data_IF_044257934325
#
_entry.id   IF_044257934325
#
_cell.length_a   1.000
_cell.length_b   1.000
_cell.length_c   1.000
_cell.angle_alpha   90.00
_cell.angle_beta   90.00
_cell.angle_gamma   90.00
#
_symmetry.space_group_name_H-M   'P 1'
#
loop_
_entity.id
_entity.type
_entity.pdbx_description
1 polymer ?
#
# COMPACT_ATOMS: atom_id res chain seq x y z
N UNK A 1 64.75 4.15 21.10
CA UNK A 1 63.93 3.30 22.22
C UNK A 1 63.49 4.19 23.30
N UNK A 2 61.96 3.97 23.87
CA UNK A 2 61.45 4.79 24.46
C UNK A 2 61.63 5.82 25.59
N UNK A 3 61.51 6.80 25.71
CA UNK A 3 61.76 7.06 27.04
C UNK A 3 60.42 7.53 27.80
N UNK A 4 60.17 7.43 29.21
CA UNK A 4 59.39 7.97 30.45
C UNK A 4 57.59 7.69 30.35
N UNK A 5 57.01 7.51 31.60
CA UNK A 5 55.78 7.15 32.33
C UNK A 5 54.92 8.81 32.12
N UNK A 6 54.00 8.75 31.53
CA UNK A 6 52.63 9.70 32.32
C UNK A 6 51.80 9.38 32.92
N UNK A 7 51.59 9.62 34.26
CA UNK A 7 50.43 9.65 34.74
C UNK A 7 49.43 9.42 34.62
N UNK A 8 48.41 8.43 35.99
CA UNK A 8 47.44 7.54 35.45
C UNK A 8 46.68 8.72 36.13
N UNK A 9 45.37 8.50 35.09
CA UNK A 9 44.23 9.27 35.18
C UNK A 9 42.98 8.79 36.13
N UNK A 10 43.06 8.89 37.90
CA UNK A 10 41.94 8.38 38.64
C UNK A 10 40.55 8.20 38.06
N UNK A 11 39.97 7.34 37.56
CA UNK A 11 38.65 7.29 36.95
C UNK A 11 37.89 8.10 38.19
N UNK A 12 36.49 8.91 38.27
CA UNK A 12 35.62 9.76 38.68
C UNK A 12 35.01 8.23 39.91
N UNK A 13 35.05 8.51 41.41
CA UNK A 13 34.37 7.71 41.87
C UNK A 13 32.59 8.20 41.94
N UNK A 14 31.99 7.08 41.34
CA UNK A 14 29.88 7.08 40.64
C UNK A 14 29.88 6.74 42.38
N UNK A 15 28.92 7.25 43.12
CA UNK A 15 28.03 6.72 44.07
C UNK A 15 27.16 6.19 43.49
N UNK A 16 26.65 5.18 43.79
CA UNK A 16 25.81 4.02 43.62
C UNK A 16 24.38 4.89 44.47
N UNK A 17 23.75 5.30 43.21
CA UNK A 17 22.04 5.63 43.95
C UNK A 17 21.44 4.69 43.03
N UNK A 18 20.73 3.67 43.83
CA UNK A 18 19.78 2.12 43.72
C UNK A 18 18.51 3.29 43.55
N UNK A 19 18.13 3.96 42.54
CA UNK A 19 16.96 4.35 41.92
C UNK A 19 16.05 3.34 41.63
N UNK A 20 15.03 3.23 42.25
CA UNK A 20 14.11 1.98 41.88
C UNK A 20 13.32 2.89 40.53
N UNK A 21 13.74 1.70 39.74
CA UNK A 21 13.05 1.52 38.50
C UNK A 21 11.32 0.88 38.26
N UNK A 22 10.58 2.18 38.54
CA UNK A 22 9.17 1.77 38.46
C UNK A 22 8.57 1.55 37.06
N UNK A 23 8.44 1.09 36.35
CA UNK A 23 7.67 0.25 35.26
C UNK A 23 6.15 0.77 35.56
N UNK A 24 5.81 1.84 35.10
CA UNK A 24 4.17 1.95 35.06
C UNK A 24 3.82 1.38 33.70
N UNK A 25 3.41 0.18 34.09
CA UNK A 25 2.54 -0.73 32.47
C UNK A 25 0.96 0.03 33.11
N UNK A 26 0.69 1.15 32.21
CA UNK A 26 -0.50 1.73 32.26
C UNK A 26 -1.27 0.54 31.05
N UNK A 27 -2.61 0.52 31.32
CA UNK A 27 -3.20 -0.23 30.25
C UNK A 27 -4.24 0.76 29.57
N UNK A 28 -3.52 1.57 28.75
CA UNK A 28 -4.10 2.67 27.89
C UNK A 28 -3.96 1.99 26.38
N UNK A 29 -4.62 1.58 25.78
CA UNK A 29 -4.95 1.84 24.38
C UNK A 29 -4.62 2.17 23.46
N UNK A 30 -3.72 3.41 23.37
CA UNK A 30 -2.87 4.38 22.32
C UNK A 30 -3.38 3.82 21.15
N UNK A 31 -4.26 4.68 20.15
CA UNK A 31 -4.60 4.12 18.82
C UNK A 31 -3.26 4.40 18.21
N UNK A 32 -2.66 3.37 17.44
CA UNK A 32 -1.14 3.34 17.01
C UNK A 32 -2.17 4.73 15.90
N UNK A 33 -0.72 5.64 15.24
CA UNK A 33 -0.97 6.26 14.34
C UNK A 33 -1.14 5.81 13.10
N UNK A 34 -1.96 5.98 12.28
CA UNK A 34 -2.03 5.81 11.10
C UNK A 34 -0.36 5.28 10.32
N UNK A 35 -0.02 4.39 10.03
CA UNK A 35 1.72 3.81 9.74
C UNK A 35 1.24 4.39 8.01
N UNK A 36 1.91 5.40 7.97
CA UNK A 36 2.44 6.01 6.64
C UNK A 36 3.02 5.64 5.95
N UNK A 37 2.58 4.64 4.82
CA UNK A 37 2.86 3.82 3.98
C UNK A 37 4.42 4.09 3.51
N UNK A 38 5.95 4.12 3.55
CA UNK A 38 6.81 4.73 3.02
C UNK A 38 6.70 4.50 2.04
N UNK A 39 6.87 5.92 0.89
CA UNK A 39 6.82 5.72 -0.31
C UNK A 39 8.21 5.28 -0.46
N UNK A 40 8.19 4.30 -1.13
CA UNK A 40 9.25 3.18 -1.44
C UNK A 40 10.15 4.19 -2.33
N UNK A 41 10.79 5.06 -2.61
CA UNK A 41 12.03 5.28 -3.70
C UNK A 41 12.76 4.47 -4.08
N UNK A 42 12.27 3.81 -4.85
CA UNK A 42 12.69 2.99 -6.16
C UNK A 42 13.89 3.39 -6.20
N UNK A 43 15.31 2.97 -6.50
CA UNK A 43 16.18 3.55 -7.05
C UNK A 43 16.40 3.71 -8.60
N UNK A 44 15.18 3.88 -9.19
CA UNK A 44 15.16 3.26 -10.62
C UNK A 44 14.70 4.64 -10.85
N UNK A 45 14.88 4.67 -12.52
CA UNK A 45 14.80 6.26 -13.22
C UNK A 45 13.28 6.23 -13.40
N UNK A 46 12.78 7.41 -13.22
CA UNK A 46 11.50 8.02 -13.75
C UNK A 46 11.19 8.07 -14.94
N UNK A 47 10.38 8.12 -15.67
CA UNK A 47 10.45 8.96 -17.21
C UNK A 47 10.36 10.49 -17.20
N UNK A 48 10.05 11.24 -16.03
CA UNK A 48 10.46 12.86 -15.91
C UNK A 48 11.52 12.95 -14.58
N UNK A 49 12.64 13.66 -14.71
CA UNK A 49 12.93 14.51 -14.05
C UNK A 49 11.88 14.84 -12.56
N UNK A 50 12.33 14.30 -11.59
CA UNK A 50 11.80 14.66 -9.90
C UNK A 50 10.29 14.71 -10.30
N UNK A 51 9.59 13.77 -10.93
CA UNK A 51 8.32 13.31 -11.25
C UNK A 51 8.06 12.44 -10.00
N UNK A 52 6.92 11.95 -9.31
CA UNK A 52 6.84 10.64 -8.57
C UNK A 52 6.14 9.64 -8.70
N UNK A 53 6.35 8.73 -8.71
CA UNK A 53 5.73 7.14 -9.45
C UNK A 53 4.49 7.28 -8.83
N UNK A 54 3.57 6.84 -9.55
CA UNK A 54 2.41 6.39 -8.60
C UNK A 54 2.07 5.34 -7.68
N UNK A 55 0.89 5.09 -6.90
CA UNK A 55 1.04 4.27 -5.74
C UNK A 55 1.18 2.84 -6.40
N UNK A 56 0.14 2.62 -7.66
CA UNK A 56 0.03 0.96 -8.28
C UNK A 56 1.34 0.79 -8.92
N UNK A 57 2.04 2.07 -9.52
CA UNK A 57 3.46 1.73 -10.10
C UNK A 57 4.74 1.17 -9.37
N UNK A 58 4.78 0.41 -8.26
CA UNK A 58 5.80 0.33 -7.72
C UNK A 58 7.23 -0.39 -8.18
N UNK A 59 7.53 -0.21 -9.31
CA UNK A 59 8.51 -1.03 -10.17
C UNK A 59 8.69 -2.69 -10.29
N UNK A 60 7.97 -3.11 -10.17
CA UNK A 60 7.73 -4.97 -9.75
C UNK A 60 8.00 -5.20 -11.14
N UNK A 61 7.47 -4.44 -12.15
CA UNK A 61 7.37 -4.46 -13.81
C UNK A 61 8.95 -4.15 -14.02
N UNK A 62 9.16 -5.06 -15.36
CA UNK A 62 9.56 -4.64 -16.19
C UNK A 62 9.50 -3.43 -17.01
N UNK A 63 10.04 -2.28 -17.48
CA UNK A 63 9.96 -1.11 -17.74
C UNK A 63 8.99 -0.16 -17.22
N UNK A 64 8.86 -0.42 -15.89
CA UNK A 64 8.22 1.06 -15.14
C UNK A 64 9.01 2.09 -14.59
N UNK A 65 8.89 2.97 -15.81
CA UNK A 65 9.39 4.23 -15.23
C UNK A 65 8.71 4.84 -14.21
N UNK A 66 7.31 4.67 -13.91
CA UNK A 66 6.14 5.32 -13.26
C UNK A 66 5.49 6.25 -14.09
N UNK A 67 5.30 6.01 -15.21
CA UNK A 67 4.55 6.68 -15.94
C UNK A 67 3.21 6.16 -16.62
N UNK A 68 2.08 7.23 -15.93
CA UNK A 68 0.61 7.24 -15.89
C UNK A 68 -0.17 8.05 -15.42
N UNK A 69 0.19 9.28 -16.40
CA UNK A 69 -0.52 10.64 -16.55
C UNK A 69 -2.31 10.48 -16.54
N UNK A 70 -2.92 9.65 -16.76
CA UNK A 70 -4.05 9.43 -16.90
C UNK A 70 -4.74 8.50 -15.70
N UNK A 71 -4.27 7.30 -14.85
CA UNK A 71 -4.50 7.15 -14.44
C UNK A 71 -4.68 5.75 -14.58
N UNK A 72 -4.54 5.24 -15.68
CA UNK A 72 -5.07 3.62 -16.84
C UNK A 72 -5.11 2.55 -15.98
N UNK A 73 -3.82 2.83 -14.82
CA UNK A 73 -3.10 1.31 -14.14
C UNK A 73 -3.72 1.47 -12.62
N UNK A 74 -4.37 2.37 -12.29
CA UNK A 74 -5.44 2.53 -10.85
C UNK A 74 -6.14 1.01 -11.13
N UNK A 75 -6.00 0.78 -9.93
CA UNK A 75 -7.12 -0.31 -9.76
C UNK A 75 -8.65 0.17 -9.40
N UNK A 76 -9.53 -0.69 -9.95
CA UNK A 76 -10.81 -0.61 -10.22
C UNK A 76 -11.47 -0.60 -8.87
N UNK A 77 -12.59 0.22 -8.79
CA UNK A 77 -13.43 0.50 -7.56
C UNK A 77 -14.57 0.57 -8.41
N UNK A 78 -16.10 -0.26 -7.99
CA UNK A 78 -17.06 -0.25 -8.58
C UNK A 78 -18.19 -0.39 -7.38
N UNK A 79 -19.52 0.04 -8.05
CA UNK A 79 -20.52 0.05 -6.88
C UNK A 79 -21.41 -1.22 -7.49
N UNK A 80 -21.90 -2.20 -6.45
CA UNK A 80 -22.89 -2.78 -6.73
C UNK A 80 -24.34 -2.65 -6.29
N UNK A 81 -25.29 -2.55 -7.58
CA UNK A 81 -26.42 -1.89 -7.04
C UNK A 81 -27.69 -3.32 -7.15
N UNK A 82 -27.97 -3.10 -6.35
CA UNK A 82 -29.26 -4.20 -6.12
C UNK A 82 -30.42 -4.45 -7.53
N UNK A 83 -30.84 -5.60 -7.90
CA UNK A 83 -31.83 -5.61 -8.85
C UNK A 83 -33.26 -4.72 -8.45
N UNK A 84 -33.79 -4.43 -9.77
CA UNK A 84 -35.09 -3.89 -9.99
C UNK A 84 -35.93 -4.84 -9.43
N UNK A 85 -37.04 -4.20 -9.10
CA UNK A 85 -38.46 -5.56 -8.33
C UNK A 85 -39.26 -5.32 -10.13
N UNK A 86 -39.21 -6.43 -11.35
CA UNK A 86 -40.21 -6.72 -12.48
C UNK A 86 -41.50 -7.66 -12.19
N UNK A 87 -42.36 -7.44 -10.87
CA UNK A 87 -43.22 -8.32 -10.97
C UNK A 87 -44.61 -7.48 -11.58
N UNK A 88 -44.79 -8.07 -12.35
CA UNK A 88 -46.84 -7.66 -13.37
C UNK A 88 -47.35 -7.78 -12.38
N UNK A 89 -47.63 -8.57 -11.53
CA UNK A 89 -48.85 -8.57 -10.23
C UNK A 89 -48.73 -8.10 -8.79
N UNK A 90 -47.65 -7.16 -9.10
CA UNK A 90 -47.25 -5.74 -7.99
C UNK A 90 -47.78 -4.94 -8.04
N UNK A 91 -48.84 -4.09 -7.59
CA UNK A 91 -49.47 -2.45 -7.62
C UNK A 91 -48.20 -1.28 -7.79
N UNK A 92 -46.43 -1.98 -7.20
CA UNK A 92 -45.48 -0.81 -7.27
C UNK A 92 -44.37 -1.67 -7.46
N UNK A 93 -43.75 -1.52 -8.52
CA UNK A 93 -42.01 -2.30 -8.75
C UNK A 93 -41.13 -0.83 -8.06
N UNK A 94 -40.29 -1.51 -7.66
CA UNK A 94 -39.29 -0.61 -6.42
C UNK A 94 -37.70 -0.66 -7.46
N UNK A 95 -37.34 0.77 -7.64
CA UNK A 95 -35.90 0.01 -8.28
C UNK A 95 -34.46 -0.09 -7.47
N UNK A 96 -34.01 -0.78 -7.81
CA UNK A 96 -32.68 -1.41 -7.12
C UNK A 96 -31.85 -0.37 -6.25
N UNK A 97 -31.49 -0.65 -5.31
CA UNK A 97 -30.25 0.11 -4.63
C UNK A 97 -28.96 -0.07 -4.45
N UNK A 98 -28.37 0.85 -4.00
CA UNK A 98 -26.66 0.67 -4.01
C UNK A 98 -26.33 -0.23 -2.77
N UNK A 99 -25.97 -1.21 -2.76
CA UNK A 99 -26.02 -2.42 -1.91
C UNK A 99 -24.22 -2.00 -1.38
N UNK A 100 -23.53 -1.93 -1.97
CA UNK A 100 -21.76 -1.64 -1.14
C UNK A 100 -20.84 -1.26 -2.24
N UNK A 101 -19.85 -1.69 -2.00
CA UNK A 101 -18.79 -1.34 -3.15
C UNK A 101 -18.41 -2.76 -3.25
N UNK A 102 -17.38 -2.95 -4.47
CA UNK A 102 -17.10 -4.32 -5.12
C UNK A 102 -15.97 -4.00 -5.56
N UNK A 103 -15.17 -4.54 -4.79
CA UNK A 103 -13.34 -4.71 -5.66
C UNK A 103 -13.62 -6.15 -5.93
N UNK A 104 -12.88 -6.23 -7.02
CA UNK A 104 -12.43 -7.27 -8.01
C UNK A 104 -10.99 -7.78 -7.53
N UNK A 105 -10.46 -8.79 -7.79
CA UNK A 105 -9.04 -9.39 -7.78
C UNK A 105 -9.03 -9.70 -8.79
N UNK A 106 -7.29 -9.66 -9.67
CA UNK A 106 -7.13 -9.78 -10.76
C UNK A 106 -6.61 -10.95 -11.32
N UNK A 107 -7.25 -11.89 -10.77
CA UNK A 107 -6.74 -13.27 -11.41
C UNK A 107 -7.27 -13.83 -12.43
N UNK A 108 -6.87 -14.79 -13.07
CA UNK A 108 -7.09 -15.53 -14.66
C UNK A 108 -7.84 -16.87 -14.60
N UNK A 109 -9.11 -16.40 -15.36
CA UNK A 109 -10.05 -18.31 -15.29
C UNK A 109 -9.60 -18.37 -16.43
N UNK A 110 -9.85 -19.23 -16.52
CA UNK A 110 -10.12 -20.76 -17.36
C UNK A 110 -11.39 -20.52 -18.27
N UNK A 111 -11.98 -19.45 -18.88
CA UNK A 111 -13.18 -18.92 -19.43
C UNK A 111 -12.44 -18.77 -21.14
N UNK A 112 -12.61 -19.10 -22.20
CA UNK A 112 -11.86 -19.23 -23.36
C UNK A 112 -12.41 -17.50 -23.84
N UNK A 113 -13.10 -16.97 -23.39
CA UNK A 113 -13.60 -15.98 -24.19
C UNK A 113 -12.64 -14.73 -23.56
N UNK A 114 -13.03 -14.36 -22.26
CA UNK A 114 -12.68 -13.83 -21.18
C UNK A 114 -12.26 -14.28 -20.13
N UNK A 115 -10.92 -14.55 -20.11
CA UNK A 115 -10.08 -15.03 -18.76
C UNK A 115 -9.84 -14.29 -18.06
N UNK A 116 -9.04 -13.19 -18.05
CA UNK A 116 -9.61 -11.82 -17.32
C UNK A 116 -10.65 -11.38 -16.77
N UNK A 117 -10.58 -11.49 -15.65
CA UNK A 117 -11.83 -11.10 -14.40
C UNK A 117 -11.80 -9.81 -14.49
N UNK A 118 -10.93 -8.78 -14.44
CA UNK A 118 -10.88 -7.20 -14.86
C UNK A 118 -10.38 -6.99 -15.70
N UNK A 119 -10.76 -5.90 -16.50
CA UNK A 119 -10.56 -5.14 -17.90
C UNK A 119 -9.18 -4.06 -17.67
N UNK A 120 -9.07 -3.58 -16.37
CA UNK A 120 -8.06 -2.44 -15.94
C UNK A 120 -6.74 -2.89 -15.06
N UNK A 121 -6.47 -3.98 -15.36
CA UNK A 121 -5.80 -4.97 -14.60
C UNK A 121 -4.32 -4.51 -15.49
N UNK A 122 -3.18 -4.66 -14.58
CA UNK A 122 -1.79 -3.97 -15.06
C UNK A 122 -1.18 -5.08 -15.27
N UNK A 123 -1.45 -6.76 -15.21
CA UNK A 123 -1.05 -7.73 -16.01
C UNK A 123 -1.45 -7.44 -17.73
N UNK A 124 -2.95 -7.40 -16.99
CA UNK A 124 -3.35 -7.39 -19.02
C UNK A 124 -2.69 -6.22 -19.59
N UNK A 125 -2.65 -5.09 -19.27
CA UNK A 125 -2.10 -4.16 -20.07
C UNK A 125 -0.82 -4.50 -20.40
N UNK A 126 0.13 -5.02 -19.64
CA UNK A 126 1.58 -5.26 -19.84
C UNK A 126 1.78 -6.81 -20.96
N UNK A 127 0.93 -7.40 -21.25
CA UNK A 127 0.74 -8.31 -22.22
C UNK A 127 0.16 -7.60 -23.54
N UNK A 128 -0.91 -6.68 -23.37
CA UNK A 128 -1.19 -5.81 -24.36
C UNK A 128 -0.22 -5.13 -25.18
N UNK A 129 0.71 -4.69 -24.34
CA UNK A 129 2.17 -4.05 -24.66
C UNK A 129 2.88 -5.12 -26.02
N UNK A 130 3.06 -6.07 -24.89
CA UNK A 130 4.45 -7.08 -25.68
C UNK A 130 3.69 -7.33 -26.73
N UNK A 131 2.57 -7.69 -27.08
CA UNK A 131 2.24 -8.36 -28.04
C UNK A 131 1.74 -7.35 -28.89
#
# INVERSE_FOLDING_TARGET
AATSSFIGTRRLNAPSNSGRVMARFGFGTKKAAPKKKAQIKSDRPLWYPGATAPEWLDGSLVGDYGFDPLGLGKPAEYLQYDYDSLDQNLAKNVPGEIIGTRTESSDIKSTALQPYSEVFGLQRFRECELI
#
